data_IF_120547657935
#
_entry.id   IF_120547657935
#
_cell.length_a   1.000
_cell.length_b   1.000
_cell.length_c   1.000
_cell.angle_alpha   90.00
_cell.angle_beta   90.00
_cell.angle_gamma   90.00
#
_symmetry.space_group_name_H-M   'P 1'
#
loop_
_entity.id
_entity.type
_entity.pdbx_description
1 polymer ?
#
# COMPACT_ATOMS: atom_id res chain seq x y z
N UNK A 1 -0.91 13.27 -4.75
CA UNK A 1 -1.73 12.31 -4.12
C UNK A 1 -0.52 12.03 -3.12
N UNK A 2 -0.67 11.67 -1.46
CA UNK A 2 0.56 11.95 -0.59
C UNK A 2 0.84 10.95 0.15
N UNK A 3 -0.31 10.24 0.58
CA UNK A 3 -0.19 8.36 0.72
C UNK A 3 -0.35 7.55 -0.30
N UNK A 4 0.55 6.29 0.28
CA UNK A 4 1.08 4.94 -0.82
C UNK A 4 0.39 4.08 0.33
N UNK A 5 -1.06 3.51 0.03
CA UNK A 5 -0.94 2.29 0.53
C UNK A 5 -1.14 0.88 -0.30
N UNK A 6 -0.44 0.05 0.16
CA UNK A 6 -0.18 -0.96 -0.70
C UNK A 6 -0.61 -2.51 -0.16
N UNK A 7 -1.23 -3.30 -0.37
CA UNK A 7 -1.39 -4.83 -0.79
C UNK A 7 0.02 -5.54 0.06
N UNK A 8 0.13 -6.58 1.10
CA UNK A 8 1.12 -7.57 0.88
C UNK A 8 0.68 -8.17 0.16
N UNK A 9 0.17 -9.69 0.07
CA UNK A 9 0.16 -10.61 -0.24
C UNK A 9 -0.65 -10.40 -2.05
N UNK A 10 -0.01 -10.99 -2.76
CA UNK A 10 -0.26 -10.70 -4.15
C UNK A 10 -0.07 -9.39 -4.96
N UNK A 11 0.76 -8.42 -3.83
CA UNK A 11 1.49 -7.08 -4.72
C UNK A 11 3.12 -7.11 -4.45
N UNK A 12 3.32 -7.70 -3.39
CA UNK A 12 4.92 -7.23 -2.73
C UNK A 12 5.60 -8.03 -2.36
N UNK A 13 4.67 -9.29 -2.40
CA UNK A 13 5.59 -11.11 -2.18
C UNK A 13 5.34 -11.88 -3.46
N UNK A 14 5.37 -11.26 -4.43
CA UNK A 14 5.37 -11.83 -6.15
C UNK A 14 6.92 -12.07 -6.46
N UNK A 15 7.40 -11.92 -7.54
CA UNK A 15 8.78 -13.09 -7.97
C UNK A 15 9.57 -11.67 -7.67
N UNK A 16 10.83 -12.55 -6.83
CA UNK A 16 11.92 -11.24 -7.15
C UNK A 16 12.54 -10.11 -7.63
N UNK A 17 11.97 -10.19 -9.10
CA UNK A 17 12.09 -8.94 -9.71
C UNK A 17 11.41 -8.20 -9.88
N UNK A 18 9.92 -8.24 -9.21
CA UNK A 18 8.83 -7.18 -9.04
C UNK A 18 9.09 -6.61 -7.30
N UNK A 19 9.89 -7.84 -6.22
CA UNK A 19 10.01 -7.20 -5.50
C UNK A 19 11.12 -5.76 -5.56
N UNK A 20 12.25 -6.02 -5.95
CA UNK A 20 13.04 -4.83 -6.64
C UNK A 20 12.68 -3.86 -7.09
N UNK A 21 11.51 -4.08 -8.15
CA UNK A 21 10.88 -3.25 -8.79
C UNK A 21 10.24 -2.08 -7.81
N UNK A 22 8.95 -3.20 -6.69
CA UNK A 22 8.73 -2.46 -5.87
C UNK A 22 9.50 -1.35 -4.67
N UNK A 23 10.55 -2.16 -4.53
CA UNK A 23 11.34 -1.35 -3.38
C UNK A 23 11.93 -0.01 -4.29
N UNK A 24 12.06 -0.34 -5.25
CA UNK A 24 12.64 0.67 -5.97
C UNK A 24 11.85 1.82 -5.77
N UNK A 25 10.98 1.76 -6.68
CA UNK A 25 9.09 2.15 -6.67
C UNK A 25 8.97 3.16 -5.21
N UNK A 26 8.84 2.64 -4.20
CA UNK A 26 8.35 2.98 -2.73
C UNK A 26 9.80 3.73 -2.04
N UNK A 27 11.02 3.35 -2.32
CA UNK A 27 11.70 4.36 -2.12
C UNK A 27 11.86 5.73 -3.10
N UNK A 28 11.73 5.59 -4.17
CA UNK A 28 11.06 6.98 -4.96
C UNK A 28 10.19 7.76 -4.26
N UNK A 29 8.82 7.26 -3.88
CA UNK A 29 7.58 7.82 -3.59
C UNK A 29 7.98 8.18 -2.11
N UNK A 30 9.02 7.95 -0.73
CA UNK A 30 9.26 8.26 -0.30
C UNK A 30 10.55 9.28 0.02
N UNK A 31 11.17 9.54 -1.06
CA UNK A 31 11.97 10.73 -1.97
C UNK A 31 11.18 11.89 -2.11
N UNK A 32 9.67 11.64 -2.50
CA UNK A 32 9.03 12.93 -3.15
C UNK A 32 8.31 12.91 -1.91
N UNK A 33 8.31 12.85 -0.56
CA UNK A 33 7.60 12.86 0.31
C UNK A 33 6.29 12.01 0.51
N UNK A 34 5.87 11.40 -0.35
CA UNK A 34 5.06 10.37 -0.16
C UNK A 34 4.98 9.45 1.27
N UNK A 35 4.22 9.17 1.86
CA UNK A 35 4.21 8.55 3.54
C UNK A 35 3.44 7.10 2.86
N UNK A 36 3.95 6.31 3.30
CA UNK A 36 4.04 4.98 2.80
C UNK A 36 3.26 3.95 3.80
N UNK A 37 2.43 3.08 3.20
CA UNK A 37 1.90 2.36 4.47
C UNK A 37 1.68 0.91 3.62
N UNK A 38 2.26 -0.20 4.68
CA UNK A 38 1.30 -1.24 4.01
C UNK A 38 -0.09 -1.60 4.79
N UNK A 39 -1.30 -2.30 4.65
CA UNK A 39 -2.62 -2.83 4.95
C UNK A 39 -2.44 -4.19 4.42
N UNK A 40 -2.44 -4.98 5.33
CA UNK A 40 -2.81 -6.61 4.80
C UNK A 40 -3.66 -6.78 5.96
N UNK A 41 -4.96 -7.97 4.99
CA UNK A 41 -6.01 -8.85 5.72
C UNK A 41 -4.80 -10.14 6.09
N UNK A 42 -4.25 -9.98 7.25
CA UNK A 42 -3.85 -10.86 7.85
C UNK A 42 -3.81 -11.20 9.48
N UNK A 43 -3.61 -12.39 9.71
CA UNK A 43 -3.76 -12.29 11.16
C UNK A 43 -2.99 -11.94 11.97
N UNK A 44 -1.84 -11.56 11.97
CA UNK A 44 -0.70 -10.92 12.13
C UNK A 44 -0.16 -11.83 13.60
N UNK A 45 0.19 -11.73 14.31
CA UNK A 45 1.10 -12.44 15.27
C UNK A 45 2.70 -12.25 14.58
N UNK A 46 3.37 -13.45 15.51
CA UNK A 46 4.71 -13.79 14.87
C UNK A 46 4.87 -14.59 13.04
N UNK A 47 4.12 -14.80 12.61
CA UNK A 47 3.89 -15.09 11.49
C UNK A 47 4.24 -14.18 10.62
N UNK A 48 3.71 -12.96 10.86
CA UNK A 48 3.94 -11.80 10.05
C UNK A 48 4.85 -10.62 10.53
N UNK A 49 6.17 -11.64 10.83
CA UNK A 49 6.88 -10.77 10.92
C UNK A 49 7.75 -10.50 9.89
N UNK A 50 7.72 -11.19 8.64
CA UNK A 50 8.25 -10.84 6.71
C UNK A 50 7.26 -9.89 6.80
N UNK A 51 6.36 -9.64 7.11
CA UNK A 51 5.33 -7.88 6.77
C UNK A 51 6.42 -7.18 7.69
N UNK A 52 6.01 -7.00 9.07
CA UNK A 52 6.40 -6.14 9.52
C UNK A 52 8.07 -5.29 9.82
N UNK A 53 8.81 -6.44 9.20
CA UNK A 53 10.55 -6.16 8.74
C UNK A 53 10.20 -5.21 7.19
N UNK A 54 9.67 -4.81 6.63
CA UNK A 54 9.19 -3.51 5.86
C UNK A 54 9.42 -2.45 6.71
N UNK A 55 8.14 -2.98 7.87
CA UNK A 55 8.53 -0.96 8.60
C UNK A 55 10.03 -0.65 9.28
N UNK A 56 10.24 -2.19 9.57
CA UNK A 56 11.35 -2.15 10.51
C UNK A 56 12.96 -1.89 9.94
N UNK A 57 12.91 -2.24 8.70
CA UNK A 57 13.81 -1.75 7.77
C UNK A 57 14.03 -0.66 7.22
N UNK A 58 12.51 -0.03 7.32
CA UNK A 58 12.36 1.57 6.41
C UNK A 58 12.05 1.55 4.81
N UNK A 59 11.59 -0.06 4.14
CA UNK A 59 10.89 0.11 3.32
C UNK A 59 9.91 0.78 2.76
N UNK A 60 8.91 0.81 3.79
CA UNK A 60 7.65 1.73 4.40
C UNK A 60 7.52 2.26 5.22
N UNK A 61 6.80 3.30 5.65
CA UNK A 61 6.60 3.90 7.00
C UNK A 61 5.99 3.30 8.04
N UNK A 62 4.69 2.56 7.66
CA UNK A 62 3.66 2.23 8.25
C UNK A 62 3.47 0.64 7.79
N UNK A 63 3.44 -0.45 8.99
CA UNK A 63 2.38 -1.93 8.48
C UNK A 63 1.16 -2.06 9.58
N UNK A 64 0.18 -2.43 8.69
CA UNK A 64 -1.15 -2.48 9.63
C UNK A 64 -1.91 -3.59 9.06
N UNK A 65 -1.70 -4.68 10.37
CA UNK A 65 -2.36 -6.11 9.92
C UNK A 65 -4.03 -6.35 10.55
N UNK A 66 -4.83 -6.62 9.25
CA UNK A 66 -6.33 -6.65 9.90
C UNK A 66 -6.42 -7.33 11.49
N UNK A 67 -5.93 -8.28 11.54
CA UNK A 67 -5.77 -9.30 12.81
C UNK A 67 -5.22 -8.38 14.18
N UNK A 68 -4.91 -6.93 14.12
CA UNK A 68 -4.03 -6.39 14.85
C UNK A 68 -4.75 -4.80 15.03
N UNK A 69 -5.05 -4.73 14.20
CA UNK A 69 -5.99 -3.54 14.49
C UNK A 69 -7.45 -3.74 14.60
N UNK A 70 -7.97 -5.15 13.98
CA UNK A 70 -9.65 -5.19 14.51
C UNK A 70 -10.53 -4.80 13.09
N UNK A 71 -10.23 -4.40 11.88
CA UNK A 71 -10.84 -4.08 10.59
C UNK A 71 -9.93 -4.90 9.27
N UNK A 72 -10.69 -5.14 8.61
CA UNK A 72 -10.15 -5.83 7.44
C UNK A 72 -11.05 -5.03 5.94
N UNK A 73 -10.07 -4.75 4.68
CA UNK A 73 -10.17 -4.41 3.94
C UNK A 73 -11.36 -4.76 2.91
N UNK A 74 -12.81 -5.27 2.64
CA UNK A 74 -13.25 -3.50 2.41
C UNK A 74 -13.83 -2.47 3.24
N UNK A 75 -13.63 -2.83 4.89
CA UNK A 75 -14.38 -1.77 5.86
C UNK A 75 -13.61 -0.72 5.54
N UNK A 76 -14.39 0.46 5.97
CA UNK A 76 -14.27 1.70 6.18
C UNK A 76 -13.20 1.96 6.80
N UNK A 77 -12.68 1.44 8.49
CA UNK A 77 -12.05 1.33 9.72
C UNK A 77 -10.55 0.82 9.22
N UNK A 78 -10.60 0.14 7.94
CA UNK A 78 -9.24 -0.51 7.99
C UNK A 78 -8.63 0.85 6.39
N UNK A 79 -9.29 1.34 5.92
CA UNK A 79 -8.85 2.51 5.11
C UNK A 79 -8.58 3.42 6.35
N UNK A 80 -9.62 3.49 7.08
CA UNK A 80 -9.19 4.69 8.01
C UNK A 80 -7.88 4.76 8.95
N UNK A 81 -7.77 3.64 9.71
CA UNK A 81 -6.45 2.80 10.08
C UNK A 81 -5.76 3.67 9.33
N UNK A 82 -4.82 3.27 8.28
CA UNK A 82 -4.27 3.22 7.61
C UNK A 82 -3.60 4.67 7.11
N UNK A 83 -4.98 5.44 6.65
CA UNK A 83 -4.54 7.14 6.28
C UNK A 83 -4.28 7.62 7.44
N UNK A 84 -4.92 7.10 8.97
CA UNK A 84 -4.56 8.07 10.06
C UNK A 84 -3.17 7.59 10.75
N UNK A 85 -2.63 6.18 10.49
CA UNK A 85 -1.24 6.16 10.59
C UNK A 85 -0.15 6.89 9.80
N UNK A 86 -0.44 7.77 8.82
CA UNK A 86 0.59 8.30 7.69
C UNK A 86 0.27 9.80 7.95
N UNK A 87 -1.08 10.04 9.02
CA UNK A 87 -1.49 11.51 9.14
C UNK A 87 -2.24 11.92 7.73
N UNK A 88 -2.82 11.21 7.25
CA UNK A 88 -3.40 11.90 6.34
C UNK A 88 -4.91 11.03 6.04
N UNK A 89 -6.14 12.39 5.16
CA UNK A 89 -7.20 12.27 5.21
C UNK A 89 -7.38 11.12 4.13
N UNK A 90 -8.27 10.35 4.26
CA UNK A 90 -8.48 8.75 3.14
C UNK A 90 -8.27 9.88 1.79
N UNK A 91 -8.90 11.12 1.28
CA UNK A 91 -8.99 11.37 -0.28
C UNK A 91 -7.18 11.54 -0.58
N UNK A 92 -6.62 11.62 0.39
CA UNK A 92 -5.23 12.16 -0.26
C UNK A 92 -4.53 11.09 -0.16
N UNK A 93 -4.89 9.46 -0.21
CA UNK A 93 -4.40 8.39 -0.17
C UNK A 93 -4.63 8.07 -1.12
N UNK A 94 -4.03 6.83 -2.00
CA UNK A 94 -4.02 5.40 -2.95
C UNK A 94 -3.88 4.39 -2.24
N UNK A 95 -4.91 3.52 -2.74
CA UNK A 95 -4.90 2.01 -2.34
C UNK A 95 -4.13 1.51 -3.76
N UNK A 96 -3.31 1.07 -3.46
CA UNK A 96 -3.09 0.02 -4.74
C UNK A 96 -3.31 -2.33 -4.02
N UNK A 97 -4.00 -2.63 -4.63
CA UNK A 97 -4.31 -4.28 -4.11
C UNK A 97 -5.03 -4.61 -4.93
N UNK A 98 -4.77 -6.15 -5.08
CA UNK A 98 -4.63 -7.04 -5.68
C UNK A 98 -6.62 -7.71 -6.06
N UNK A 99 -6.80 -7.45 -4.68
CA UNK A 99 -8.86 -7.37 -4.61
C UNK A 99 -9.52 -6.74 -5.61
N UNK A 100 -10.29 -6.58 -6.43
CA UNK A 100 -11.07 -5.21 -6.99
C UNK A 100 -11.90 -5.36 -6.05
N UNK A 101 -12.23 -5.79 -5.10
CA UNK A 101 -13.18 -5.34 -4.28
C UNK A 101 -12.85 -4.33 -2.74
N UNK A 102 -11.49 -4.60 -2.75
CA UNK A 102 -10.99 -3.61 -1.44
C UNK A 102 -10.84 -2.45 -2.60
N UNK A 103 -10.32 -2.15 -3.92
CA UNK A 103 -9.88 -1.48 -4.50
C UNK A 103 -11.62 -0.84 -4.70
N UNK A 104 -12.25 -1.44 -4.73
CA UNK A 104 -13.68 -1.03 -5.18
C UNK A 104 -14.18 -0.29 -3.79
N UNK A 105 -13.67 -0.90 -2.67
CA UNK A 105 -14.45 -0.80 -1.22
C UNK A 105 -13.53 0.65 -0.57
N UNK A 106 -12.25 1.02 -1.29
CA UNK A 106 -11.39 2.21 -0.84
C UNK A 106 -12.00 3.40 -1.92
N UNK A 107 -12.36 3.41 -2.94
CA UNK A 107 -13.01 4.55 -4.04
C UNK A 107 -14.06 4.76 -3.22
N UNK A 108 -15.19 3.70 -2.71
CA UNK A 108 -16.25 4.10 -2.39
C UNK A 108 -15.92 4.88 -0.77
N UNK A 109 -14.78 4.77 -0.14
CA UNK A 109 -14.40 5.85 1.13
C UNK A 109 -13.83 6.52 0.82
N UNK A 110 -13.66 7.45 -0.76
CA UNK A 110 -12.88 8.31 -0.58
C UNK A 110 -11.92 8.19 -1.59
N UNK A 111 -10.55 7.23 -1.45
CA UNK A 111 -9.48 7.16 -1.58
C UNK A 111 -9.27 6.71 -3.13
N UNK A 112 -8.32 7.16 -3.80
CA UNK A 112 -7.53 6.77 -5.31
C UNK A 112 -7.57 5.51 -5.01
N UNK A 113 -8.41 4.32 -5.59
CA UNK A 113 -8.17 2.86 -5.84
C UNK A 113 -7.36 2.36 -7.52
N UNK A 114 -6.17 1.90 -7.39
CA UNK A 114 -5.14 1.07 -7.85
C UNK A 114 -5.65 -0.14 -8.08
N UNK A 115 -6.06 -1.12 -9.05
CA UNK A 115 -5.82 -2.49 -9.25
C UNK A 115 -4.89 -3.10 -9.56
N UNK A 116 -4.26 -3.74 -8.55
CA UNK A 116 -3.12 -4.61 -9.13
C UNK A 116 -2.97 -5.81 -9.67
N UNK A 117 -2.73 -6.48 -10.69
CA UNK A 117 -2.64 -7.81 -11.79
C UNK A 117 -1.09 -7.81 -11.99
N UNK A 118 -0.58 -7.07 -12.60
CA UNK A 118 0.75 -6.89 -13.31
C UNK A 118 1.23 -5.50 -12.79
N UNK A 119 2.41 -5.37 -12.47
CA UNK A 119 3.61 -4.62 -11.91
C UNK A 119 3.24 -3.33 -13.12
N UNK A 120 3.94 -3.81 -14.76
CA UNK A 120 3.58 -2.73 -15.92
C UNK A 120 2.51 -1.61 -15.83
N UNK A 121 1.66 -2.44 -15.60
CA UNK A 121 -0.08 -1.61 -15.42
C UNK A 121 0.03 -0.97 -14.17
N UNK A 122 0.45 -1.27 -12.85
CA UNK A 122 0.21 -0.44 -12.29
C UNK A 122 1.06 0.46 -11.65
N UNK A 123 2.30 0.16 -12.17
CA UNK A 123 3.33 1.39 -12.22
C UNK A 123 3.12 2.41 -12.70
N UNK A 124 2.71 2.50 -13.91
CA UNK A 124 2.03 3.52 -14.61
C UNK A 124 0.95 4.69 -14.32
N UNK A 125 -0.02 4.03 -13.41
CA UNK A 125 -1.28 4.85 -12.81
C UNK A 125 -0.39 5.24 -11.11
N UNK A 126 0.51 4.54 -10.80
CA UNK A 126 1.10 4.88 -9.22
C UNK A 126 2.18 6.04 -9.68
N UNK A 127 3.31 5.78 -10.52
CA UNK A 127 4.19 7.10 -11.50
C UNK A 127 3.12 8.44 -11.49
N UNK A 128 1.76 8.56 -12.31
CA UNK A 128 1.22 9.79 -12.75
C UNK A 128 0.40 10.00 -11.37
N UNK A 129 0.22 9.24 -10.24
CA UNK A 129 -0.46 9.54 -9.11
C UNK A 129 0.29 10.48 -8.50
N UNK A 130 1.62 10.27 -8.30
CA UNK A 130 2.61 10.60 -7.55
C UNK A 130 3.03 11.89 -8.35
N UNK A 131 3.09 12.08 -8.92
CA UNK A 131 3.93 13.12 -9.99
C UNK A 131 5.75 12.34 -9.79
N UNK A 132 6.29 11.19 -9.60
CA UNK A 132 7.58 10.40 -10.03
C UNK A 132 8.10 10.42 -11.21
N UNK A 133 9.16 10.67 -10.96
CA UNK A 133 10.05 10.69 -12.50
C UNK A 133 11.38 9.64 -12.52
N UNK A 134 11.10 8.86 -13.69
CA UNK A 134 12.29 7.62 -13.52
C UNK A 134 11.30 6.69 -14.21
N UNK A 135 11.67 5.96 -14.81
CA UNK A 135 11.41 4.20 -15.00
C UNK A 135 11.85 3.13 -13.80
N UNK A 136 10.46 2.47 -14.09
CA UNK A 136 10.43 1.80 -12.52
C UNK A 136 9.77 0.33 -12.85
#
# INVERSE_FOLDING_TARGET
>A
MRGLIVDYAGVLDGADEDQRRWRTLLAAARKNGVGTAVLSNDPGGLAAAPIRELETQGVVDKVLLSGEIGAEKPETEAFQAAADALDLPMRDCVLVDDSILNVRGAVENGLVGVYYQQFDRAVVEIVGLFGLEGEF
#
